data_IF_466370140539
#
_entry.id   IF_466370140539
#
_cell.length_a   1.000
_cell.length_b   1.000
_cell.length_c   1.000
_cell.angle_alpha   90.00
_cell.angle_beta   90.00
_cell.angle_gamma   90.00
#
_symmetry.space_group_name_H-M   'P 1'
#
loop_
_entity.id
_entity.type
_entity.pdbx_description
1 polymer ?
#
# COMPACT_ATOMS: atom_id res chain seq x y z
N UNK A 1 7.65 -28.25 -31.54
CA UNK A 1 8.31 -29.96 -30.17
C UNK A 1 8.49 -29.34 -28.86
N UNK A 2 8.54 -29.96 -28.10
CA UNK A 2 8.33 -30.17 -27.14
C UNK A 2 8.67 -28.85 -25.72
N UNK A 3 7.06 -29.39 -25.44
CA UNK A 3 6.52 -28.86 -23.66
C UNK A 3 7.84 -30.39 -23.20
N UNK A 4 8.23 -30.45 -21.98
CA UNK A 4 7.27 -30.92 -20.85
C UNK A 4 7.94 -30.01 -19.48
N UNK A 5 7.31 -29.33 -18.75
CA UNK A 5 6.28 -29.98 -17.47
C UNK A 5 7.27 -30.73 -16.47
N UNK A 6 7.53 -30.46 -15.04
CA UNK A 6 7.00 -31.25 -14.24
C UNK A 6 8.33 -31.12 -12.91
N UNK A 7 7.83 -30.90 -11.69
CA UNK A 7 7.47 -31.21 -10.56
C UNK A 7 8.98 -31.40 -9.77
N UNK A 8 8.72 -30.70 -8.41
CA UNK A 8 8.49 -30.89 -6.93
C UNK A 8 9.52 -31.76 -6.70
N UNK A 9 9.70 -31.48 -5.13
CA UNK A 9 10.33 -32.34 -4.31
C UNK A 9 11.47 -31.37 -3.47
N UNK A 10 11.09 -31.15 -2.30
CA UNK A 10 11.24 -31.45 -0.91
C UNK A 10 12.83 -31.96 -0.76
N UNK A 11 13.85 -31.46 0.01
CA UNK A 11 14.74 -31.83 1.16
C UNK A 11 15.27 -30.84 2.06
N UNK A 12 14.68 -30.70 3.20
CA UNK A 12 14.85 -31.47 4.31
C UNK A 12 16.19 -31.72 4.85
N UNK A 13 16.31 -31.28 5.97
CA UNK A 13 17.48 -32.14 6.69
C UNK A 13 18.92 -31.47 7.00
N UNK A 14 19.53 -30.45 8.12
CA UNK A 14 19.62 -31.07 8.95
C UNK A 14 21.13 -31.25 9.10
N UNK A 15 21.76 -30.89 9.78
CA UNK A 15 23.22 -31.53 10.16
C UNK A 15 24.50 -31.13 9.96
N UNK A 16 25.99 -31.02 10.71
CA UNK A 16 25.79 -31.07 11.89
C UNK A 16 26.82 -30.82 12.14
N UNK A 17 27.44 -30.81 13.20
CA UNK A 17 28.28 -30.16 14.10
C UNK A 17 29.42 -31.32 13.83
N UNK A 18 30.86 -30.66 13.58
CA UNK A 18 32.17 -31.32 13.14
C UNK A 18 33.06 -30.80 12.42
N UNK A 19 34.15 -29.85 12.46
CA UNK A 19 34.78 -30.32 13.56
C UNK A 19 36.77 -30.03 13.25
N UNK A 20 37.28 -28.99 13.09
CA UNK A 20 38.66 -29.21 12.34
C UNK A 20 39.76 -28.86 13.59
N UNK A 21 40.20 -29.39 14.21
CA UNK A 21 41.01 -28.74 15.69
C UNK A 21 42.22 -27.46 14.72
N UNK A 22 42.56 -26.70 15.85
CA UNK A 22 43.38 -25.38 15.61
C UNK A 22 44.77 -25.69 15.15
N UNK A 23 45.27 -24.44 15.11
CA UNK A 23 46.19 -24.22 16.02
C UNK A 23 46.54 -22.95 16.44
N UNK A 24 46.91 -22.87 17.89
CA UNK A 24 46.73 -21.91 18.72
C UNK A 24 48.03 -21.26 18.72
N UNK A 25 47.92 -19.87 18.77
CA UNK A 25 49.03 -19.03 19.50
C UNK A 25 49.32 -17.37 18.43
N UNK A 26 49.59 -16.24 19.40
CA UNK A 26 48.94 -15.54 20.57
C UNK A 26 48.64 -14.72 20.71
N UNK A 27 47.30 -13.94 21.27
CA UNK A 27 47.05 -12.67 22.31
C UNK A 27 47.53 -11.46 22.29
N UNK A 28 46.59 -10.82 21.35
CA UNK A 28 46.64 -9.23 22.02
C UNK A 28 46.29 -8.33 20.88
N UNK A 29 45.45 -7.93 20.45
CA UNK A 29 44.36 -7.57 21.22
C UNK A 29 44.48 -5.77 20.95
N UNK A 30 44.25 -5.48 19.49
CA UNK A 30 43.71 -4.18 19.15
C UNK A 30 42.56 -3.83 19.04
N UNK A 31 41.51 -3.31 19.11
CA UNK A 31 40.28 -3.03 19.66
C UNK A 31 40.05 -2.23 18.20
N UNK A 32 38.98 -3.01 17.03
CA UNK A 32 38.44 -2.78 16.34
C UNK A 32 37.88 -1.28 15.95
N UNK A 33 38.45 -0.54 15.36
CA UNK A 33 37.39 0.99 14.82
C UNK A 33 36.02 1.35 15.22
N UNK A 34 35.98 1.60 16.56
CA UNK A 34 34.45 2.07 16.83
C UNK A 34 33.53 2.62 15.52
N UNK A 35 32.87 1.95 14.89
CA UNK A 35 31.84 2.94 13.67
C UNK A 35 31.27 3.25 13.96
N UNK A 36 31.04 4.18 14.73
CA UNK A 36 30.24 5.59 15.50
C UNK A 36 28.92 5.77 14.35
N UNK A 37 27.90 5.32 14.34
CA UNK A 37 26.85 6.08 13.88
C UNK A 37 25.80 6.88 14.62
N UNK A 38 25.52 7.85 14.17
CA UNK A 38 24.69 8.35 14.73
C UNK A 38 24.92 9.33 15.92
N UNK A 39 25.54 10.38 16.04
CA UNK A 39 25.44 11.48 17.04
C UNK A 39 23.93 11.84 17.92
N UNK A 40 23.85 11.57 19.32
CA UNK A 40 22.57 11.26 19.94
C UNK A 40 22.25 12.80 19.56
N UNK A 41 20.46 12.46 19.06
CA UNK A 41 19.86 13.57 18.94
C UNK A 41 18.89 13.71 20.04
N UNK A 42 19.11 14.92 20.18
CA UNK A 42 18.46 15.69 21.72
C UNK A 42 17.29 14.97 21.85
N UNK A 43 16.87 14.38 22.08
CA UNK A 43 14.98 13.86 23.10
C UNK A 43 14.23 15.00 23.17
N UNK A 44 14.07 15.89 21.64
CA UNK A 44 13.31 16.86 22.12
C UNK A 44 12.19 16.77 22.76
N UNK A 45 11.60 16.97 24.10
CA UNK A 45 10.69 17.22 25.00
C UNK A 45 9.49 18.05 24.06
N UNK A 46 8.37 16.76 24.28
CA UNK A 46 7.15 17.56 24.18
C UNK A 46 6.80 18.91 23.68
N UNK A 47 6.62 18.71 21.91
CA UNK A 47 5.80 20.01 21.30
C UNK A 47 5.13 20.02 21.82
N UNK A 48 4.02 20.28 22.70
CA UNK A 48 3.22 20.72 23.46
C UNK A 48 2.11 21.52 22.69
N UNK A 49 1.16 20.71 22.37
CA UNK A 49 0.17 21.80 21.55
C UNK A 49 0.03 23.37 20.77
N UNK A 50 0.95 24.00 20.28
CA UNK A 50 0.45 25.17 19.71
C UNK A 50 -0.23 24.42 18.34
N UNK A 51 -1.72 24.29 18.61
CA UNK A 51 -2.39 24.07 17.68
C UNK A 51 -2.92 25.19 17.25
N UNK A 52 -1.66 26.45 16.66
CA UNK A 52 -2.38 27.83 15.49
C UNK A 52 -1.83 27.73 14.48
N UNK A 53 -3.25 27.68 14.10
CA UNK A 53 -3.57 27.41 11.97
C UNK A 53 -2.57 26.88 11.54
N UNK A 54 -1.63 26.91 11.39
CA UNK A 54 -0.20 26.44 10.70
C UNK A 54 -0.64 25.27 10.87
N UNK A 55 -0.67 24.08 11.78
CA UNK A 55 -0.65 22.81 12.12
C UNK A 55 -1.99 22.32 11.05
N UNK A 56 -2.92 23.38 11.24
CA UNK A 56 -4.31 23.03 10.92
C UNK A 56 -4.31 22.87 9.31
N UNK A 57 -3.79 24.49 8.93
CA UNK A 57 -3.29 24.54 7.14
C UNK A 57 -3.00 23.13 6.56
N UNK A 58 -1.53 23.03 7.41
CA UNK A 58 -0.60 21.52 6.96
C UNK A 58 -1.21 20.66 7.02
N UNK A 59 -2.37 20.26 7.91
CA UNK A 59 -3.00 19.01 7.92
C UNK A 59 -3.78 19.04 6.70
N UNK A 60 -5.00 20.21 6.44
CA UNK A 60 -5.97 20.09 5.05
C UNK A 60 -5.11 19.68 4.17
N UNK A 61 -4.11 20.09 3.47
CA UNK A 61 -3.16 19.72 2.57
C UNK A 61 -2.69 18.66 2.06
N UNK A 62 -2.46 18.11 3.20
CA UNK A 62 -1.57 16.92 3.40
C UNK A 62 -3.28 15.91 2.91
N UNK A 63 -4.17 16.39 4.11
CA UNK A 63 -5.05 15.58 3.75
C UNK A 63 -6.06 15.03 2.72
N UNK A 64 -5.99 16.31 1.93
CA UNK A 64 -6.79 16.40 0.41
C UNK A 64 -5.56 15.45 -0.53
N UNK A 65 -4.54 15.67 -0.08
CA UNK A 65 -3.60 14.97 -0.94
C UNK A 65 -3.67 12.92 -0.64
N UNK A 66 -4.00 13.04 0.72
CA UNK A 66 -4.30 11.43 0.45
C UNK A 66 -5.54 10.93 0.43
N UNK A 67 -6.77 12.06 0.56
CA UNK A 67 -7.82 11.60 -0.26
C UNK A 67 -7.56 11.44 -1.83
N UNK A 68 -7.42 12.33 -2.54
CA UNK A 68 -6.63 11.93 -3.76
C UNK A 68 -6.41 11.03 -4.54
N UNK A 69 -5.63 10.07 -3.69
CA UNK A 69 -5.08 8.52 -3.63
C UNK A 69 -6.02 7.79 -3.68
N UNK A 70 -6.53 8.25 -2.14
CA UNK A 70 -7.81 6.87 -2.59
C UNK A 70 -8.76 6.99 -3.59
N UNK A 71 -9.43 8.13 -3.72
CA UNK A 71 -10.14 8.07 -4.98
C UNK A 71 -9.47 7.73 -6.47
N UNK A 72 -8.41 8.28 -6.56
CA UNK A 72 -8.02 7.59 -7.71
C UNK A 72 -7.65 5.83 -7.92
N UNK A 73 -7.36 5.60 -6.21
CA UNK A 73 -6.84 4.16 -6.25
C UNK A 73 -8.44 3.43 -6.51
N UNK A 74 -9.11 4.06 -6.02
CA UNK A 74 -11.13 3.46 -6.09
C UNK A 74 -11.36 3.22 -7.81
N UNK A 75 -11.48 4.68 -8.50
CA UNK A 75 -11.37 4.43 -10.05
C UNK A 75 -10.76 3.59 -10.46
N UNK A 76 -9.53 3.25 -10.46
CA UNK A 76 -8.88 1.81 -10.98
C UNK A 76 -9.13 0.65 -10.94
N UNK A 77 -9.53 0.75 -9.02
CA UNK A 77 -10.12 -0.39 -9.14
C UNK A 77 -11.46 -1.03 -9.99
N UNK A 78 -12.24 -0.07 -9.51
CA UNK A 78 -13.84 -0.24 -10.63
C UNK A 78 -13.56 -0.29 -12.25
N UNK A 79 -12.46 0.37 -12.71
CA UNK A 79 -12.43 -0.29 -13.93
C UNK A 79 -11.31 -1.03 -14.14
N UNK A 80 -10.76 -1.96 -13.49
CA UNK A 80 -10.19 -3.40 -13.60
C UNK A 80 -11.11 -4.44 -13.30
N UNK A 81 -12.21 -3.60 -12.39
CA UNK A 81 -13.25 -5.28 -12.11
C UNK A 81 -14.62 -4.64 -13.23
N UNK A 82 -14.40 -4.21 -13.99
CA UNK A 82 -15.43 -4.25 -15.25
C UNK A 82 -14.06 -4.47 -16.39
N UNK A 83 -13.33 -5.29 -16.35
CA UNK A 83 -12.30 -5.79 -17.20
C UNK A 83 -13.50 -6.92 -17.46
N UNK A 84 -13.15 -7.77 -16.49
CA UNK A 84 -13.98 -9.73 -16.33
C UNK A 84 -15.36 -9.49 -17.49
N UNK A 85 -16.17 -7.96 -17.65
CA UNK A 85 -17.39 -8.34 -18.13
C UNK A 85 -17.62 -8.70 -19.62
N UNK A 86 -17.99 -9.66 -19.78
CA UNK A 86 -18.11 -10.04 -21.13
C UNK A 86 -19.05 -9.54 -22.46
N UNK A 87 -20.08 -9.15 -21.80
CA UNK A 87 -20.98 -7.96 -22.67
C UNK A 87 -20.63 -6.60 -22.69
N UNK A 88 -20.61 -6.32 -23.63
CA UNK A 88 -19.56 -4.87 -24.28
C UNK A 88 -20.10 -3.49 -24.06
N UNK A 89 -21.87 -3.52 -23.95
CA UNK A 89 -22.68 -2.78 -23.73
C UNK A 89 -22.88 -2.42 -22.42
N UNK A 90 -23.06 -3.56 -21.85
CA UNK A 90 -23.05 -3.47 -20.13
C UNK A 90 -22.00 -3.08 -19.87
N UNK A 91 -20.30 -3.16 -19.89
CA UNK A 91 -19.05 -2.72 -19.84
C UNK A 91 -18.88 -1.13 -20.30
N UNK A 92 -19.65 -0.51 -21.30
CA UNK A 92 -19.01 0.66 -21.62
C UNK A 92 -20.57 1.46 -20.72
N UNK A 93 -21.31 0.94 -20.35
CA UNK A 93 -22.00 1.85 -19.54
C UNK A 93 -21.78 1.36 -18.22
N UNK A 94 -21.45 0.79 -17.61
CA UNK A 94 -20.78 0.83 -16.09
C UNK A 94 -19.26 2.28 -16.43
N UNK A 95 -18.73 1.91 -16.97
CA UNK A 95 -17.73 2.71 -17.18
C UNK A 95 -18.13 4.15 -17.70
N UNK A 96 -19.14 4.89 -18.53
CA UNK A 96 -19.56 5.73 -18.75
C UNK A 96 -20.51 6.44 -17.50
N UNK A 97 -21.06 5.46 -16.50
CA UNK A 97 -21.28 5.84 -15.15
C UNK A 97 -20.56 6.07 -14.12
N UNK A 98 -19.26 5.22 -14.15
CA UNK A 98 -18.58 6.02 -12.90
C UNK A 98 -17.58 6.78 -13.52
N UNK A 99 -17.46 7.20 -14.72
CA UNK A 99 -16.73 8.58 -15.28
C UNK A 99 -17.81 9.39 -14.47
N UNK A 100 -18.90 9.23 -15.07
CA UNK A 100 -20.37 10.84 -14.82
C UNK A 100 -19.88 11.05 -13.15
N UNK A 101 -20.28 10.03 -12.79
CA UNK A 101 -19.67 10.17 -11.30
C UNK A 101 -18.85 10.77 -10.43
N UNK A 102 -17.68 10.45 -10.84
CA UNK A 102 -16.47 11.23 -10.65
C UNK A 102 -16.66 12.80 -11.01
N UNK A 103 -17.08 12.74 -12.45
CA UNK A 103 -16.90 14.41 -12.56
C UNK A 103 -18.08 15.03 -12.04
N UNK A 104 -19.11 14.47 -11.98
CA UNK A 104 -20.09 15.39 -10.86
C UNK A 104 -19.30 15.83 -9.53
N UNK A 105 -18.95 15.27 -8.98
CA UNK A 105 -18.13 15.89 -7.58
C UNK A 105 -17.04 15.97 -7.40
N UNK A 106 -16.21 16.41 -8.72
CA UNK A 106 -15.27 16.88 -8.97
C UNK A 106 -14.50 18.47 -8.38
N UNK A 107 -15.37 19.28 -7.92
CA UNK A 107 -15.40 20.21 -7.28
C UNK A 107 -15.71 20.18 -5.61
N UNK A 108 -15.80 19.04 -5.40
CA UNK A 108 -15.55 18.77 -3.59
C UNK A 108 -14.47 19.59 -3.03
N UNK A 109 -14.13 20.10 -2.42
CA UNK A 109 -13.14 20.57 -1.60
C UNK A 109 -13.44 20.40 -0.10
N UNK A 110 -14.13 19.95 0.45
CA UNK A 110 -14.90 19.41 1.59
C UNK A 110 -14.46 18.01 2.09
N UNK A 111 -13.88 17.88 2.94
CA UNK A 111 -12.64 16.06 3.62
C UNK A 111 -14.18 15.25 3.87
N UNK A 112 -14.62 15.76 4.97
CA UNK A 112 -15.68 15.14 5.34
C UNK A 112 -16.79 14.09 3.99
N UNK A 113 -16.97 15.11 3.34
CA UNK A 113 -18.38 14.98 2.19
C UNK A 113 -17.05 13.69 1.14
N UNK A 114 -15.93 13.91 0.70
CA UNK A 114 -15.53 13.45 0.10
C UNK A 114 -15.26 11.79 0.63
N UNK A 115 -15.16 11.62 2.14
CA UNK A 115 -14.72 10.26 2.94
C UNK A 115 -16.38 9.65 2.65
N UNK A 116 -17.00 10.41 2.95
CA UNK A 116 -18.55 10.04 2.69
C UNK A 116 -18.65 9.32 1.20
N UNK A 117 -18.37 10.68 0.27
CA UNK A 117 -18.52 9.48 -1.15
C UNK A 117 -17.46 8.43 -1.65
N UNK A 118 -16.44 8.20 -0.92
CA UNK A 118 -15.42 7.15 -0.86
C UNK A 118 -16.53 6.09 -0.45
N UNK A 119 -16.20 6.20 0.87
CA UNK A 119 -17.75 5.28 1.10
C UNK A 119 -18.90 4.44 0.61
N UNK A 120 -19.72 5.43 0.14
CA UNK A 120 -21.05 5.34 -0.65
C UNK A 120 -20.48 4.50 -2.02
N UNK A 121 -19.18 5.06 -2.79
CA UNK A 121 -18.92 4.38 -3.74
C UNK A 121 -18.50 3.49 -3.72
N UNK A 122 -17.57 2.98 -2.67
CA UNK A 122 -16.59 1.64 -2.46
C UNK A 122 -17.99 0.55 -2.39
N UNK A 123 -19.30 0.64 -1.45
CA UNK A 123 -20.34 0.21 -0.93
C UNK A 123 -21.15 -0.40 -2.17
N UNK A 124 -21.38 1.00 -3.34
CA UNK A 124 -22.42 0.77 -4.47
C UNK A 124 -21.18 -0.57 -5.40
N UNK A 125 -19.80 0.12 -5.33
CA UNK A 125 -19.18 -1.14 -6.48
C UNK A 125 -19.22 -2.46 -5.85
N UNK A 126 -18.92 -2.23 -4.26
CA UNK A 126 -18.77 -4.02 -3.81
C UNK A 126 -20.17 -5.06 -3.93
N UNK A 127 -21.19 -4.06 -3.96
CA UNK A 127 -22.42 -4.69 -4.67
C UNK A 127 -22.34 -4.91 -6.22
N UNK A 128 -22.42 -4.17 -6.97
CA UNK A 128 -22.36 -4.67 -8.14
C UNK A 128 -21.04 -5.84 -8.64
N UNK A 129 -19.94 -5.73 -7.57
CA UNK A 129 -18.76 -6.69 -8.16
C UNK A 129 -19.20 -8.16 -7.93
N UNK A 130 -19.80 -8.04 -7.01
CA UNK A 130 -21.25 -9.33 -6.40
C UNK A 130 -21.96 -9.73 -7.57
N UNK A 131 -22.44 -9.13 -7.89
CA UNK A 131 -23.66 -9.30 -9.56
C UNK A 131 -22.63 -9.96 -10.23
N UNK A 132 -21.81 -8.62 -10.86
CA UNK A 132 -21.12 -9.49 -11.87
C UNK A 132 -20.13 -10.52 -11.73
N UNK A 133 -19.35 -10.70 -10.59
CA UNK A 133 -18.90 -12.16 -9.99
C UNK A 133 -19.65 -13.21 -9.70
N UNK A 134 -21.25 -13.13 -9.84
CA UNK A 134 -21.76 -14.31 -9.74
C UNK A 134 -22.51 -14.63 -11.28
N UNK A 135 -22.18 -13.90 -12.39
CA UNK A 135 -22.42 -13.98 -13.58
C UNK A 135 -21.25 -14.81 -14.39
#
# INVERSE_FOLDING_TARGET
MRCPTAISRVASSSSVVGGCRSPLSPCGGIPPTLRSYATEAPRSKRLGATLSLEHVLRKSSHQQFLQRTKVLALYRTILRGTAPIKDATTKAETRSFARAEFERHRGVTDLGHIRYLLSTGKTEWEAMERYIGGM
#
